data_IF_733152059592
#
_entry.id   IF_733152059592
#
_cell.length_a   1.000
_cell.length_b   1.000
_cell.length_c   1.000
_cell.angle_alpha   90.00
_cell.angle_beta   90.00
_cell.angle_gamma   90.00
#
_symmetry.space_group_name_H-M   'P 1'
#
loop_
_entity.id
_entity.type
_entity.pdbx_description
1 polymer ?
#
# COMPACT_ATOMS: atom_id res chain seq x y z
N UNK A 1 -12.12 5.30 -37.75
CA UNK A 1 -10.85 4.40 -38.16
C UNK A 1 -11.02 2.93 -37.92
N UNK A 2 -10.47 2.48 -39.49
CA UNK A 2 -10.85 1.17 -39.56
C UNK A 2 -9.74 0.29 -39.17
N UNK A 3 -9.80 -0.24 -37.54
CA UNK A 3 -8.80 -1.05 -36.87
C UNK A 3 -8.53 -2.48 -37.08
N UNK A 4 -7.42 -2.46 -37.62
CA UNK A 4 -6.71 -3.64 -38.24
C UNK A 4 -7.13 -4.69 -36.91
N UNK A 5 -7.31 -6.17 -37.40
CA UNK A 5 -8.01 -7.25 -36.48
C UNK A 5 -6.65 -7.48 -35.60
N UNK A 6 -5.41 -7.47 -35.81
CA UNK A 6 -4.45 -7.36 -34.89
C UNK A 6 -4.12 -6.69 -34.24
N UNK A 7 -4.37 -5.00 -34.42
CA UNK A 7 -3.95 -4.02 -33.43
C UNK A 7 -5.13 -4.04 -32.64
N UNK A 8 -6.72 -4.26 -32.75
CA UNK A 8 -7.49 -4.31 -31.81
C UNK A 8 -7.22 -5.56 -30.58
N UNK A 9 -6.49 -6.75 -31.14
CA UNK A 9 -6.11 -7.95 -30.12
C UNK A 9 -5.16 -7.09 -29.53
N UNK A 10 -4.23 -6.69 -29.74
CA UNK A 10 -2.81 -5.83 -28.74
C UNK A 10 -3.21 -5.30 -28.16
N UNK A 11 -4.44 -4.32 -28.45
CA UNK A 11 -5.11 -2.82 -27.44
C UNK A 11 -5.87 -3.81 -26.54
N UNK A 12 -6.26 -5.04 -26.54
CA UNK A 12 -7.35 -5.56 -25.48
C UNK A 12 -6.45 -6.58 -24.43
N UNK A 13 -5.08 -6.76 -24.97
CA UNK A 13 -4.36 -7.04 -24.39
C UNK A 13 -3.41 -6.58 -23.68
N UNK A 14 -2.91 -5.45 -23.92
CA UNK A 14 -2.30 -4.12 -23.42
C UNK A 14 -3.04 -3.32 -22.48
N UNK A 15 -4.83 -3.15 -22.68
CA UNK A 15 -5.55 -3.02 -21.54
C UNK A 15 -6.34 -4.43 -20.34
N UNK A 16 -5.84 -5.55 -20.64
CA UNK A 16 -5.77 -6.19 -19.69
C UNK A 16 -4.70 -6.61 -18.99
N UNK A 17 -3.20 -6.56 -19.25
CA UNK A 17 -2.16 -6.49 -18.61
C UNK A 17 -2.30 -5.05 -17.86
N UNK A 18 -2.92 -4.52 -18.21
CA UNK A 18 -3.04 -3.08 -17.33
C UNK A 18 -3.51 -3.28 -15.98
N UNK A 19 -4.58 -3.31 -16.47
CA UNK A 19 -5.63 -3.84 -15.66
C UNK A 19 -5.45 -5.27 -14.49
N UNK A 20 -4.65 -5.94 -14.64
CA UNK A 20 -4.08 -7.43 -13.70
C UNK A 20 -2.98 -6.65 -13.21
N UNK A 21 -1.68 -5.64 -13.64
CA UNK A 21 -0.56 -5.28 -12.81
C UNK A 21 -1.32 -4.24 -11.73
N UNK A 22 -2.43 -3.39 -12.07
CA UNK A 22 -3.00 -2.47 -11.36
C UNK A 22 -3.28 -3.05 -10.22
N UNK A 23 -4.45 -4.48 -10.20
CA UNK A 23 -4.82 -5.33 -9.62
C UNK A 23 -3.66 -5.69 -8.23
N UNK A 24 -2.80 -6.36 -8.62
CA UNK A 24 -1.93 -6.79 -7.98
C UNK A 24 -0.79 -5.97 -7.24
N UNK A 25 -0.87 -4.43 -7.65
CA UNK A 25 -0.35 -3.27 -7.17
C UNK A 25 -0.96 -2.72 -5.69
N UNK A 26 -2.52 -3.47 -6.03
CA UNK A 26 -3.37 -2.92 -4.90
C UNK A 26 -3.21 -4.10 -3.61
N UNK A 27 -3.22 -5.53 -3.97
CA UNK A 27 -3.05 -6.50 -3.08
C UNK A 27 -1.76 -6.37 -2.30
N UNK A 28 -0.81 -5.99 -3.08
CA UNK A 28 0.48 -6.04 -2.72
C UNK A 28 0.95 -4.48 -1.79
N UNK A 29 0.32 -3.42 -1.96
CA UNK A 29 0.49 -2.50 -1.38
C UNK A 29 -0.55 -2.57 0.13
N UNK A 30 -2.00 -3.56 0.12
CA UNK A 30 -2.44 -3.62 1.27
C UNK A 30 -1.84 -4.97 1.93
N UNK A 31 -0.50 -6.05 1.43
CA UNK A 31 -0.35 -7.33 2.18
C UNK A 31 0.95 -6.01 3.07
N UNK A 32 1.50 -4.92 2.27
CA UNK A 32 2.64 -4.55 2.68
C UNK A 32 2.74 -3.46 3.93
N UNK A 33 0.82 -3.15 3.99
CA UNK A 33 0.81 -2.05 5.26
C UNK A 33 0.54 -3.01 6.27
N UNK A 34 -0.24 -4.47 6.19
CA UNK A 34 -0.32 -4.93 7.31
C UNK A 34 1.02 -5.89 7.91
N UNK A 35 1.95 -6.24 6.90
CA UNK A 35 2.91 -6.20 7.21
C UNK A 35 3.93 -5.23 8.37
N UNK A 36 3.72 -4.43 7.83
CA UNK A 36 4.08 -3.10 8.88
C UNK A 36 3.01 -3.06 10.40
N UNK A 37 2.33 -3.06 10.01
CA UNK A 37 1.18 -2.18 11.18
C UNK A 37 1.57 -4.11 12.41
N UNK A 38 1.50 -5.30 11.91
CA UNK A 38 1.49 -6.74 12.25
C UNK A 38 3.38 -6.65 13.31
N UNK A 39 4.13 -6.27 12.77
CA UNK A 39 5.70 -6.20 12.93
C UNK A 39 5.67 -4.77 13.93
N UNK A 40 4.95 -3.57 13.99
CA UNK A 40 4.98 -2.91 15.18
C UNK A 40 4.41 -3.10 16.31
N UNK A 41 5.08 -2.97 17.59
CA UNK A 41 5.16 -2.99 19.15
C UNK A 41 3.63 -2.08 18.95
N UNK A 42 2.96 -3.05 20.17
CA UNK A 42 1.26 -2.14 19.96
C UNK A 42 1.47 -0.78 20.79
N UNK A 43 2.48 -0.73 21.85
CA UNK A 43 2.23 0.87 22.47
C UNK A 43 3.04 2.23 21.46
N UNK A 44 3.46 1.64 19.91
CA UNK A 44 3.91 2.60 19.20
C UNK A 44 2.67 2.67 18.36
N UNK A 45 1.58 1.60 18.11
CA UNK A 45 0.18 1.62 17.35
C UNK A 45 -0.60 2.33 18.22
N UNK A 46 -0.65 2.47 19.36
CA UNK A 46 -1.64 3.41 20.21
C UNK A 46 -1.06 4.87 20.30
N UNK A 47 0.32 5.09 20.00
CA UNK A 47 0.96 6.25 20.25
C UNK A 47 0.71 7.22 18.80
N UNK A 48 0.30 6.22 17.85
CA UNK A 48 0.29 7.36 16.30
C UNK A 48 -0.92 7.06 16.48
N UNK A 49 -1.98 6.43 16.80
CA UNK A 49 -3.43 6.39 17.08
C UNK A 49 -3.52 7.77 17.97
N UNK A 50 -3.46 7.73 18.71
CA UNK A 50 -3.18 8.64 19.56
C UNK A 50 -2.96 10.59 19.21
N UNK A 51 -1.50 10.33 18.75
CA UNK A 51 -1.05 11.11 18.10
C UNK A 51 -1.72 12.63 16.72
N UNK A 52 -2.83 10.95 15.99
CA UNK A 52 -3.51 11.11 14.66
C UNK A 52 -4.29 10.96 14.46
N UNK A 53 -5.27 10.54 15.34
CA UNK A 53 -7.07 10.32 16.11
C UNK A 53 -7.00 9.53 14.87
N UNK A 54 -8.51 9.18 14.36
CA UNK A 54 -8.91 8.32 13.66
C UNK A 54 -8.56 8.19 12.44
N UNK A 55 -7.67 7.97 11.82
CA UNK A 55 -7.35 7.67 10.67
C UNK A 55 -7.37 6.41 10.09
N UNK A 56 -6.78 6.29 8.72
CA UNK A 56 -6.88 4.50 8.42
C UNK A 56 -5.60 4.20 8.51
N UNK A 57 -5.56 2.89 8.42
CA UNK A 57 -4.75 1.30 8.43
C UNK A 57 -3.03 2.34 8.04
N UNK A 58 -3.83 2.58 6.79
CA UNK A 58 -2.36 2.99 5.63
C UNK A 58 -1.60 4.40 6.17
N UNK A 59 -2.38 5.18 6.55
CA UNK A 59 -1.95 6.53 7.11
C UNK A 59 -1.01 6.31 8.60
N UNK A 60 -1.47 5.22 9.11
CA UNK A 60 -0.87 4.63 10.11
C UNK A 60 0.53 4.12 9.94
N UNK A 61 0.46 3.49 9.32
CA UNK A 61 1.73 2.16 8.34
C UNK A 61 2.56 3.21 7.84
N UNK A 62 2.02 4.61 7.14
CA UNK A 62 3.12 5.30 6.56
C UNK A 62 3.67 6.89 7.63
N UNK A 63 2.82 6.68 8.83
CA UNK A 63 3.50 7.76 9.41
C UNK A 63 4.31 6.91 9.98
N UNK A 64 4.71 5.31 10.78
CA UNK A 64 5.66 4.72 11.12
C UNK A 64 6.97 4.83 10.70
N UNK A 65 6.80 4.26 8.82
CA UNK A 65 7.20 4.50 8.21
C UNK A 65 8.48 5.33 7.89
N UNK A 66 7.63 6.62 7.62
CA UNK A 66 8.18 7.99 8.12
C UNK A 66 9.29 8.27 9.42
N UNK A 67 8.78 7.81 10.08
CA UNK A 67 9.49 8.12 11.23
C UNK A 67 9.55 6.82 12.02
N UNK A 68 10.36 5.69 11.28
CA UNK A 68 10.41 4.85 11.84
C UNK A 68 11.77 4.38 13.07
N UNK A 69 13.09 5.51 12.64
CA UNK A 69 14.14 5.83 14.00
C UNK A 69 14.07 5.90 15.00
N UNK A 70 12.65 6.80 14.63
CA UNK A 70 12.14 7.87 16.04
C UNK A 70 11.34 6.89 17.05
N UNK A 71 10.11 5.34 16.22
CA UNK A 71 9.77 4.73 17.09
C UNK A 71 10.40 3.52 17.32
N UNK A 72 11.41 3.01 16.57
CA UNK A 72 12.37 2.24 17.05
C UNK A 72 13.40 2.53 18.10
N UNK A 73 13.16 3.61 18.45
CA UNK A 73 14.25 4.09 19.50
C UNK A 73 13.17 4.18 20.83
N UNK A 74 12.36 4.53 20.62
CA UNK A 74 10.91 4.27 21.91
C UNK A 74 11.04 3.62 22.90
N UNK A 75 10.65 1.95 21.75
CA UNK A 75 11.09 0.75 22.46
C UNK A 75 11.73 0.48 22.76
N UNK A 76 13.53 0.99 22.42
CA UNK A 76 14.47 0.20 23.43
C UNK A 76 14.73 0.87 24.57
#
# INVERSE_FOLDING_TARGET
MNMNRLSKQCMVFIAGMISFLYVLGLVGHQDYIEEILYNMPQETYDVIVQKLGNVSRSEIAAEYEANRAFYDNLNK
#
